data_IF_037366934211
#
_entry.id   IF_037366934211
#
_cell.length_a   1.000
_cell.length_b   1.000
_cell.length_c   1.000
_cell.angle_alpha   90.00
_cell.angle_beta   90.00
_cell.angle_gamma   90.00
#
_symmetry.space_group_name_H-M   'P 1'
#
loop_
_entity.id
_entity.type
_entity.pdbx_description
1 polymer ?
#
# COMPACT_ATOMS: atom_id res chain seq x y z
N UNK A 1 7.19 8.43 4.10
CA UNK A 1 7.94 6.50 4.35
C UNK A 1 7.29 6.74 6.25
N UNK A 2 6.46 5.41 6.54
CA UNK A 2 6.20 5.66 7.74
C UNK A 2 7.35 5.16 8.94
N UNK A 3 8.26 4.88 8.10
CA UNK A 3 9.67 4.06 9.36
C UNK A 3 10.73 5.47 10.31
N UNK A 4 9.87 6.54 9.97
CA UNK A 4 9.76 7.37 11.05
C UNK A 4 8.88 8.06 12.33
N UNK A 5 7.88 7.29 12.33
CA UNK A 5 6.90 7.17 13.11
C UNK A 5 7.63 6.26 14.45
N UNK A 6 7.17 6.58 15.41
CA UNK A 6 7.00 6.23 16.51
C UNK A 6 6.65 4.79 16.78
N UNK A 7 7.71 3.54 17.29
CA UNK A 7 7.68 2.08 16.67
C UNK A 7 7.74 1.34 15.21
N UNK A 8 7.77 1.97 14.46
CA UNK A 8 7.79 1.69 13.25
C UNK A 8 9.35 1.54 12.94
N UNK A 9 9.37 0.24 12.57
CA UNK A 9 11.10 -0.39 12.53
C UNK A 9 11.22 -1.55 11.23
N UNK A 10 11.88 -1.46 10.61
CA UNK A 10 12.36 -2.83 9.12
C UNK A 10 12.98 -3.53 9.82
N UNK A 11 13.21 -3.69 11.47
CA UNK A 11 13.88 -4.66 11.91
C UNK A 11 13.25 -6.07 12.87
N UNK A 12 11.92 -5.45 13.11
CA UNK A 12 10.78 -6.43 13.94
C UNK A 12 9.68 -5.95 13.16
N UNK A 13 8.26 -6.43 14.11
CA UNK A 13 7.17 -6.86 13.63
C UNK A 13 6.35 -4.91 13.60
N UNK A 14 6.67 -4.15 14.11
CA UNK A 14 6.35 -2.75 14.34
C UNK A 14 5.31 -2.82 15.19
N UNK A 15 4.78 -3.54 15.89
CA UNK A 15 3.52 -3.40 16.90
C UNK A 15 4.29 -2.27 17.62
N UNK A 16 2.48 -1.18 17.97
CA UNK A 16 2.63 -0.09 18.27
C UNK A 16 1.39 -0.11 19.00
N UNK A 17 1.72 0.64 20.26
CA UNK A 17 0.47 0.73 21.09
C UNK A 17 -0.59 1.71 20.63
N UNK A 18 -1.53 1.66 21.32
CA UNK A 18 -2.60 2.99 21.41
C UNK A 18 -1.98 4.11 21.25
N UNK A 19 -1.10 4.34 22.03
CA UNK A 19 -0.19 5.79 21.84
C UNK A 19 0.36 6.11 21.20
N UNK A 20 1.27 5.26 20.58
CA UNK A 20 2.21 5.13 19.80
C UNK A 20 1.53 5.31 18.22
N UNK A 21 0.11 4.91 18.07
CA UNK A 21 -0.86 4.94 16.89
C UNK A 21 -1.40 6.35 16.82
N UNK A 22 -1.91 7.33 18.41
CA UNK A 22 -2.75 8.38 18.32
C UNK A 22 -1.36 9.32 17.92
N UNK A 23 -0.13 9.05 18.50
CA UNK A 23 1.00 10.38 18.13
C UNK A 23 1.14 10.15 16.59
N UNK A 24 1.75 8.64 15.80
CA UNK A 24 1.84 8.76 14.68
C UNK A 24 0.69 9.37 13.86
N UNK A 25 -0.39 9.40 13.99
CA UNK A 25 -1.83 10.08 13.16
C UNK A 25 -1.38 11.53 13.14
N UNK A 26 -1.35 12.14 14.57
CA UNK A 26 -0.82 13.45 14.48
C UNK A 26 0.27 13.93 14.09
N UNK A 27 1.52 13.04 14.34
CA UNK A 27 2.78 13.61 13.60
C UNK A 27 2.41 13.57 11.62
N UNK A 28 1.82 12.42 11.09
CA UNK A 28 1.73 12.43 9.65
C UNK A 28 0.55 13.93 8.98
N UNK A 29 -0.50 14.44 10.11
CA UNK A 29 -0.88 15.39 9.65
C UNK A 29 -0.65 16.64 10.68
N UNK A 30 0.68 17.46 10.59
CA UNK A 30 0.96 18.23 11.58
C UNK A 30 0.00 19.55 11.57
N UNK A 31 -0.71 19.94 10.64
CA UNK A 31 -1.27 20.83 10.08
C UNK A 31 -3.04 20.97 10.23
N UNK A 32 -3.49 19.19 10.78
CA UNK A 32 -4.69 18.87 10.93
C UNK A 32 -4.93 19.69 12.20
N UNK A 33 -6.11 20.37 12.31
CA UNK A 33 -6.58 20.39 13.42
C UNK A 33 -7.30 19.33 14.13
N UNK A 34 -7.33 19.34 15.91
CA UNK A 34 -7.95 17.98 16.63
C UNK A 34 -8.97 17.27 16.16
N UNK A 35 -9.63 17.87 15.95
CA UNK A 35 -11.18 17.48 14.94
C UNK A 35 -10.93 16.38 14.34
N UNK A 36 -9.99 16.70 12.83
CA UNK A 36 -9.87 16.15 12.25
C UNK A 36 -9.03 15.22 12.31
N UNK A 37 -8.08 15.03 13.49
CA UNK A 37 -7.54 14.12 14.31
C UNK A 37 -8.31 12.96 14.65
N UNK A 38 -8.71 13.16 15.11
CA UNK A 38 -9.78 12.69 16.21
C UNK A 38 -11.11 12.18 15.55
N UNK A 39 -11.05 12.44 14.33
CA UNK A 39 -12.10 11.80 12.85
C UNK A 39 -11.22 10.68 12.28
N UNK A 40 -10.09 11.21 11.79
CA UNK A 40 -9.27 9.95 11.77
C UNK A 40 -9.22 9.12 12.67
N UNK A 41 -8.78 9.48 13.84
CA UNK A 41 -8.27 8.17 15.04
C UNK A 41 -9.78 6.82 14.80
N UNK A 42 -11.06 8.01 14.72
CA UNK A 42 -12.17 7.43 15.08
C UNK A 42 -12.46 6.34 13.94
N UNK A 43 -12.55 6.88 12.61
CA UNK A 43 -12.74 6.01 11.65
C UNK A 43 -11.71 5.00 11.33
N UNK A 44 -10.58 4.78 11.47
CA UNK A 44 -9.89 3.21 11.62
C UNK A 44 -9.15 2.73 12.45
N UNK A 45 -9.84 3.23 13.38
CA UNK A 45 -9.55 2.32 14.57
C UNK A 45 -10.92 1.32 14.44
N UNK A 46 -10.12 -0.05 14.90
CA UNK A 46 -10.88 -1.05 15.41
C UNK A 46 -11.31 -0.93 16.35
N UNK A 47 -13.05 -0.72 16.79
CA UNK A 47 -13.18 -0.86 18.27
C UNK A 47 -13.61 -2.17 18.86
N UNK A 48 -13.82 -2.88 18.22
CA UNK A 48 -14.06 -4.37 18.92
C UNK A 48 -12.32 -5.04 19.72
N UNK A 49 -11.16 -4.21 19.06
CA UNK A 49 -9.97 -4.43 19.97
C UNK A 49 -9.11 -3.55 19.71
N UNK A 50 -9.43 -2.41 20.66
CA UNK A 50 -8.71 -0.88 20.38
C UNK A 50 -7.43 -1.27 20.81
N UNK A 51 -7.06 -2.23 21.61
CA UNK A 51 -5.45 -1.67 22.49
C UNK A 51 -4.44 -3.10 21.62
N UNK A 52 -4.89 -3.29 20.61
CA UNK A 52 -4.33 -4.62 19.84
C UNK A 52 -3.03 -4.00 18.80
N UNK A 53 -1.78 -4.15 19.34
CA UNK A 53 -0.56 -3.32 19.11
C UNK A 53 -0.71 -3.48 17.12
N UNK A 54 -0.83 -4.65 16.80
CA UNK A 54 -1.23 -5.18 15.41
C UNK A 54 -1.65 -4.46 14.12
N UNK A 55 -3.85 -4.19 15.08
CA UNK A 55 -4.24 -3.58 14.44
C UNK A 55 -3.75 -2.09 14.40
N UNK A 56 -3.41 -1.42 15.44
CA UNK A 56 -2.75 -0.17 15.92
C UNK A 56 -1.83 0.03 14.47
N UNK A 57 -0.71 -1.28 14.47
CA UNK A 57 0.22 -0.72 12.99
C UNK A 57 -0.66 -1.26 11.80
N UNK A 58 -1.83 -1.46 11.33
CA UNK A 58 -2.08 -2.01 10.12
C UNK A 58 -3.29 -0.91 9.82
N UNK A 59 -3.50 -0.28 10.77
CA UNK A 59 -4.59 0.79 10.92
C UNK A 59 -3.60 2.24 10.18
N UNK A 60 -2.22 2.22 10.60
CA UNK A 60 -1.62 3.26 10.16
C UNK A 60 -1.09 2.90 9.36
N UNK A 61 -1.13 2.01 8.68
CA UNK A 61 -0.12 1.41 7.06
C UNK A 61 -1.38 2.25 5.92
N UNK A 62 -2.67 1.69 6.41
CA UNK A 62 -3.89 2.55 5.67
C UNK A 62 -4.06 3.48 5.80
N UNK A 63 -3.90 3.95 6.62
CA UNK A 63 -4.43 5.97 6.74
C UNK A 63 -3.57 6.49 5.64
N UNK A 64 -2.08 5.98 5.76
CA UNK A 64 -1.00 6.44 4.87
C UNK A 64 -1.27 5.83 3.44
N UNK A 65 -1.26 4.88 3.50
CA UNK A 65 -2.11 3.79 2.02
C UNK A 65 -2.86 5.35 1.23
N UNK A 66 -3.85 5.23 1.80
CA UNK A 66 -5.19 5.55 1.59
C UNK A 66 -5.14 7.29 1.11
N UNK A 67 -4.64 8.11 2.11
CA UNK A 67 -4.76 9.41 2.02
C UNK A 67 -3.54 9.74 0.95
N UNK A 68 -2.55 8.81 0.80
CA UNK A 68 -1.47 9.33 -0.28
C UNK A 68 -0.96 9.21 -1.31
N UNK A 69 -1.98 8.03 -1.83
CA UNK A 69 -2.02 6.86 -2.93
C UNK A 69 -3.12 6.41 -3.38
N UNK A 70 -4.18 5.91 -2.54
CA UNK A 70 -5.45 4.71 -3.07
C UNK A 70 -6.39 5.49 -3.14
N UNK A 71 -7.17 6.96 -2.31
CA UNK A 71 -8.17 7.44 -2.82
C UNK A 71 -7.49 8.49 -3.52
N UNK A 72 -6.86 9.49 -3.55
CA UNK A 72 -6.60 10.04 -4.65
C UNK A 72 -6.58 9.20 -6.09
N UNK A 73 -6.02 8.71 -6.35
CA UNK A 73 -6.12 7.51 -7.89
C UNK A 73 -7.25 7.25 -7.76
N UNK A 74 -8.52 6.90 -7.22
CA UNK A 74 -9.87 6.30 -7.41
C UNK A 74 -10.36 7.59 -7.62
N UNK A 75 -10.46 9.00 -6.90
CA UNK A 75 -10.87 9.68 -7.24
C UNK A 75 -10.37 10.72 -8.80
N UNK A 76 -9.17 10.51 -9.27
CA UNK A 76 -8.65 11.04 -10.27
C UNK A 76 -8.94 9.55 -11.44
N UNK A 77 -9.32 8.31 -11.36
CA UNK A 77 -9.86 7.98 -12.38
C UNK A 77 -11.39 7.89 -12.25
N UNK A 78 -12.07 8.42 -11.84
CA UNK A 78 -13.57 8.55 -11.20
C UNK A 78 -13.61 9.61 -12.29
N UNK A 79 -12.71 10.98 -12.30
CA UNK A 79 -12.96 11.79 -12.69
C UNK A 79 -12.80 11.93 -14.06
N UNK A 80 -11.59 10.99 -14.49
CA UNK A 80 -11.20 11.10 -15.89
C UNK A 80 -12.50 9.83 -16.61
N UNK A 81 -13.38 9.57 -15.98
CA UNK A 81 -14.15 8.42 -16.59
C UNK A 81 -15.44 9.33 -16.51
N UNK A 82 -15.50 9.99 -15.83
CA UNK A 82 -16.79 11.34 -15.97
C UNK A 82 -16.32 12.17 -17.17
N UNK A 83 -15.62 12.42 -17.48
CA UNK A 83 -15.33 13.15 -19.11
C UNK A 83 -15.40 12.45 -20.05
N UNK A 84 -15.84 10.78 -19.80
CA UNK A 84 -16.17 10.09 -21.06
C UNK A 84 -15.16 9.09 -21.65
N UNK A 85 -14.00 9.16 -20.70
CA UNK A 85 -12.61 8.60 -20.94
C UNK A 85 -12.91 7.25 -20.33
N UNK A 86 -12.57 5.46 -20.94
CA UNK A 86 -12.05 4.52 -20.58
C UNK A 86 -10.91 4.78 -19.43
N UNK A 87 -11.01 4.17 -18.41
CA UNK A 87 -10.25 3.72 -17.92
C UNK A 87 -9.94 2.76 -17.28
N UNK A 88 -8.92 2.16 -16.58
CA UNK A 88 -8.57 0.99 -16.60
C UNK A 88 -7.75 0.83 -15.06
N UNK A 89 -8.17 0.40 -14.35
CA UNK A 89 -7.81 0.06 -13.01
C UNK A 89 -7.52 -0.83 -12.47
N UNK A 90 -6.29 -1.30 -11.41
CA UNK A 90 -5.87 -2.71 -10.84
C UNK A 90 -5.30 -2.35 -9.62
N UNK A 91 -5.43 -3.16 -9.14
CA UNK A 91 -4.67 -3.80 -7.30
C UNK A 91 -4.38 -4.42 -6.93
N UNK A 92 -2.91 -4.36 -7.43
CA UNK A 92 -1.82 -5.27 -6.62
C UNK A 92 -1.53 -5.54 -5.32
N UNK A 93 -2.04 -7.05 -5.70
CA UNK A 93 -1.97 -7.60 -4.31
C UNK A 93 -1.35 -8.89 -4.30
N UNK A 94 0.06 -9.09 -4.95
CA UNK A 94 0.64 -10.27 -4.80
C UNK A 94 2.77 -9.54 -3.93
N UNK A 95 2.45 -10.34 -2.75
CA UNK A 95 4.11 -9.85 -2.18
C UNK A 95 4.94 -10.92 -2.99
N UNK A 96 6.35 -10.15 -3.70
CA UNK A 96 6.94 -10.80 -4.16
C UNK A 96 7.97 -11.90 -3.54
N UNK A 97 8.02 -12.82 -3.69
CA UNK A 97 9.17 -14.13 -3.03
C UNK A 97 10.44 -13.92 -2.50
N UNK A 98 10.71 -12.13 -3.36
CA UNK A 98 12.21 -11.84 -3.39
C UNK A 98 12.12 -10.95 -2.62
N UNK A 99 11.13 -9.92 -1.79
CA UNK A 99 10.89 -9.51 -1.37
C UNK A 99 11.62 -9.80 0.41
N UNK A 100 12.64 -9.02 0.51
CA UNK A 100 13.58 -9.04 1.76
C UNK A 100 13.08 -8.10 2.94
N UNK A 101 12.16 -7.47 2.83
CA UNK A 101 11.87 -6.56 4.11
C UNK A 101 11.16 -7.02 4.89
N UNK A 102 10.67 -7.06 6.59
CA UNK A 102 9.71 -7.92 7.35
C UNK A 102 8.15 -8.18 6.63
N UNK A 103 7.63 -9.29 7.09
CA UNK A 103 6.71 -9.69 6.52
C UNK A 103 5.40 -8.63 6.36
N UNK A 104 5.20 -7.88 8.01
CA UNK A 104 4.09 -7.23 8.21
C UNK A 104 4.06 -6.24 7.09
N UNK A 105 5.41 -5.66 6.22
CA UNK A 105 4.67 -4.67 5.17
C UNK A 105 4.23 -5.00 4.04
N UNK A 106 3.49 -6.62 4.37
CA UNK A 106 2.35 -6.75 2.85
C UNK A 106 3.45 -6.61 1.55
N UNK A 107 2.00 -6.18 0.79
CA UNK A 107 2.75 -5.52 -0.77
C UNK A 107 2.93 -4.25 -0.59
N UNK A 108 4.17 -4.14 -0.47
CA UNK A 108 4.63 -2.60 -0.34
C UNK A 108 5.18 -1.47 -1.65
N UNK A 109 4.53 -0.11 -1.41
CA UNK A 109 4.31 0.29 -3.08
C UNK A 109 5.86 0.63 -3.62
N UNK A 110 5.76 0.14 -5.19
CA UNK A 110 6.89 0.02 -5.74
C UNK A 110 7.38 -0.92 -6.25
N UNK A 111 6.95 -2.30 -5.23
CA UNK A 111 7.34 -3.70 -6.04
C UNK A 111 6.30 -4.52 -6.85
N UNK A 112 5.29 -4.21 -7.23
CA UNK A 112 4.66 -4.15 -8.66
C UNK A 112 5.52 -3.88 -9.94
N UNK A 113 6.68 -2.96 -9.66
CA UNK A 113 7.72 -2.75 -10.83
C UNK A 113 8.50 -3.26 -11.34
N UNK A 114 9.02 -4.64 -10.54
CA UNK A 114 9.70 -5.57 -11.09
C UNK A 114 8.85 -7.01 -11.78
N UNK A 115 7.61 -7.21 -11.38
CA UNK A 115 6.80 -8.04 -12.26
C UNK A 115 6.63 -7.05 -13.69
N UNK A 116 6.06 -5.52 -13.26
CA UNK A 116 5.67 -4.82 -14.61
C UNK A 116 7.03 -4.89 -15.88
N UNK A 117 8.50 -4.79 -15.75
CA UNK A 117 9.40 -4.68 -16.30
C UNK A 117 10.12 -6.17 -16.49
N UNK A 118 9.25 -7.21 -15.83
CA UNK A 118 9.28 -8.75 -16.70
C UNK A 118 11.04 -9.37 -15.77
N UNK A 119 11.26 -8.58 -14.47
CA UNK A 119 12.45 -9.20 -13.70
C UNK A 119 12.39 -10.72 -13.41
N UNK A 120 11.16 -10.91 -12.73
CA UNK A 120 10.77 -12.57 -12.59
C UNK A 120 10.91 -13.61 -14.36
N UNK A 121 10.89 -13.50 -15.01
CA UNK A 121 11.69 -14.33 -16.05
C UNK A 121 13.32 -14.71 -15.50
N UNK A 122 13.84 -13.92 -14.98
CA UNK A 122 15.35 -13.81 -15.14
C UNK A 122 15.39 -14.82 -14.26
N UNK A 123 15.78 -16.33 -14.81
CA UNK A 123 15.80 -17.82 -14.30
C UNK A 123 16.85 -17.81 -13.36
N UNK A 124 17.52 -16.98 -13.46
CA UNK A 124 18.86 -16.70 -12.10
C UNK A 124 18.60 -16.10 -11.14
N UNK A 125 17.47 -15.21 -10.83
CA UNK A 125 16.61 -14.80 -9.75
C UNK A 125 16.05 -15.99 -9.17
N UNK A 126 15.66 -16.84 -9.64
CA UNK A 126 14.86 -17.91 -8.61
C UNK A 126 13.39 -17.30 -8.16
N UNK A 127 12.99 -16.42 -8.84
CA UNK A 127 11.12 -16.45 -8.64
C UNK A 127 10.29 -17.53 -8.98
N UNK A 128 9.68 -17.48 -8.42
CA UNK A 128 8.39 -18.51 -8.30
C UNK A 128 7.80 -18.68 -9.85
N UNK A 129 7.37 -20.12 -10.42
CA UNK A 129 6.99 -20.13 -11.82
C UNK A 129 5.24 -19.39 -11.17
N UNK A 130 4.64 -19.37 -10.75
CA UNK A 130 3.46 -18.66 -10.50
C UNK A 130 3.75 -16.91 -10.76
N UNK A 131 5.31 -16.42 -10.24
CA UNK A 131 5.30 -14.75 -10.78
C UNK A 131 6.01 -15.09 -12.31
N UNK A 132 6.34 -15.87 -12.73
CA UNK A 132 6.52 -15.82 -13.78
C UNK A 132 5.55 -15.57 -14.39
N UNK A 133 4.52 -16.37 -14.56
CA UNK A 133 3.32 -16.23 -15.11
C UNK A 133 2.77 -15.20 -14.67
N UNK A 134 2.78 -14.49 -13.63
CA UNK A 134 2.07 -13.47 -13.19
C UNK A 134 2.80 -12.13 -13.94
N UNK A 135 4.03 -12.09 -13.49
CA UNK A 135 4.64 -11.05 -14.45
C UNK A 135 4.31 -10.85 -15.96
N UNK A 136 4.09 -12.26 -17.03
CA UNK A 136 3.76 -11.79 -18.32
C UNK A 136 2.54 -11.78 -18.38
N UNK A 137 1.67 -11.84 -17.81
CA UNK A 137 0.64 -11.74 -17.40
C UNK A 137 0.39 -10.09 -17.27
N UNK A 138 0.98 -9.56 -16.91
CA UNK A 138 1.29 -7.95 -17.02
C UNK A 138 1.91 -7.48 -17.76
N UNK A 139 2.95 -7.82 -18.24
CA UNK A 139 3.54 -7.36 -19.41
C UNK A 139 2.24 -7.63 -20.44
N UNK A 140 2.03 -8.39 -20.54
CA UNK A 140 0.86 -8.77 -21.53
C UNK A 140 -0.31 -7.12 -22.03
N UNK A 141 -0.71 -7.13 -20.42
CA UNK A 141 -1.73 -6.11 -20.07
C UNK A 141 -1.47 -4.63 -20.48
N UNK A 142 -0.12 -4.52 -19.91
CA UNK A 142 0.49 -3.28 -20.10
C UNK A 142 1.26 -2.72 -21.63
N UNK A 143 1.67 -3.57 -22.58
CA UNK A 143 1.71 -3.80 -23.99
C UNK A 143 0.57 -3.76 -24.84
N UNK A 144 -0.33 -4.36 -24.51
CA UNK A 144 -1.26 -4.24 -24.97
C UNK A 144 -2.35 -2.90 -24.44
N UNK A 145 -2.58 -2.20 -23.63
CA UNK A 145 -3.15 -0.90 -23.43
C UNK A 145 -2.18 -0.05 -24.04
N UNK A 146 -0.99 -0.29 -24.33
CA UNK A 146 -0.15 0.75 -24.97
C UNK A 146 -0.34 1.11 -26.58
N UNK A 147 -0.92 -0.12 -26.93
CA UNK A 147 -0.40 -0.46 -28.76
C UNK A 147 -2.11 0.06 -28.74
N UNK A 148 -3.46 -0.13 -28.26
CA UNK A 148 -4.97 -0.14 -28.39
C UNK A 148 -5.57 0.42 -27.65
N UNK A 149 -5.04 0.74 -26.16
CA UNK A 149 -6.07 1.54 -25.46
C UNK A 149 -6.88 0.14 -24.73
#
# INVERSE_FOLDING_TARGET
LVYGLPGFSKDHESFINRTQFQESVRLSFPEATELAVDSVLFHYTNWEDEQNPSHNRDAMDDIVGDYNFICPLLEFAKWNSELGNTAYLYYFHHRSSKLTWPGWMGVMHGYEIEFVFGIPMHRRLNYTKAEEALSRTLMRYWANFAKSG
#
